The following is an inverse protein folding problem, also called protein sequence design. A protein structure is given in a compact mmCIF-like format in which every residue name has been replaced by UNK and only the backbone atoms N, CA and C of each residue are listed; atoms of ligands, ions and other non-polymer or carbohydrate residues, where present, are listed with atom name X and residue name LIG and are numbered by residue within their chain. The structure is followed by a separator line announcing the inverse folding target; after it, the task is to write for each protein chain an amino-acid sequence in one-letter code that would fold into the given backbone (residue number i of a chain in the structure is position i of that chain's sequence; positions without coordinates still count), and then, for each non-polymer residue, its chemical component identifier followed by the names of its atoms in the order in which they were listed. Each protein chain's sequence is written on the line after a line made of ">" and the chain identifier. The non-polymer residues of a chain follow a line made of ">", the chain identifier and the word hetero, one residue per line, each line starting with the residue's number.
data_IF_138359004723
#
_entry.id   IF_138359004723
#
_cell.length_a   1.000
_cell.length_b   1.000
_cell.length_c   1.000
_cell.angle_alpha   90.00
_cell.angle_beta   90.00
_cell.angle_gamma   90.00
#
_symmetry.space_group_name_H-M   'P 1'
#
loop_
_entity.id
_entity.type
_entity.pdbx_description
1 polymer ?
#
# COMPACT_ATOMS: atom_id res chain seq x y z
N UNK A 1 8.87 -27.25 -2.97
CA UNK A 1 9.19 -25.95 -4.01
C UNK A 1 9.02 -24.41 -3.08
N UNK A 2 9.70 -24.27 -3.28
CA UNK A 2 10.03 -23.10 -2.35
C UNK A 2 10.43 -21.53 -3.34
N UNK A 3 9.09 -21.12 -4.13
CA UNK A 3 9.13 -20.52 -5.38
C UNK A 3 8.85 -18.91 -4.77
N UNK A 4 10.13 -18.21 -5.44
CA UNK A 4 10.80 -16.81 -5.25
C UNK A 4 9.54 -16.27 -5.83
N UNK A 5 8.88 -15.31 -4.68
CA UNK A 5 8.02 -14.42 -4.99
C UNK A 5 8.41 -13.32 -5.23
N UNK A 6 8.72 -12.70 -6.29
CA UNK A 6 8.82 -11.70 -6.64
C UNK A 6 7.84 -10.38 -7.13
N UNK A 7 8.01 -9.11 -5.73
CA UNK A 7 7.37 -8.12 -5.61
C UNK A 7 7.61 -6.92 -6.87
N UNK A 8 6.97 -6.39 -7.22
CA UNK A 8 7.12 -4.64 -7.93
C UNK A 8 6.65 -3.78 -7.01
N UNK A 9 7.16 -2.99 -6.73
CA UNK A 9 6.46 -1.83 -5.97
C UNK A 9 6.28 -0.76 -7.00
N UNK A 10 5.21 0.18 -6.81
CA UNK A 10 4.95 1.31 -7.50
C UNK A 10 4.97 2.51 -6.32
N UNK A 11 4.91 3.75 -7.09
CA UNK A 11 4.79 5.03 -6.03
C UNK A 11 4.36 5.92 -7.05
N UNK A 12 3.13 6.14 -6.29
CA UNK A 12 2.42 7.21 -6.34
C UNK A 12 3.13 8.74 -7.31
N UNK A 13 3.55 8.60 -8.94
CA UNK A 13 4.16 10.29 -9.35
C UNK A 13 3.89 11.47 -8.65
N UNK A 14 3.13 11.98 -7.61
CA UNK A 14 3.03 13.01 -6.88
C UNK A 14 3.17 13.57 -5.53
N UNK A 15 3.69 11.97 -5.22
CA UNK A 15 4.66 11.78 -4.20
C UNK A 15 6.49 11.93 -4.46
N UNK A 16 6.76 12.82 -3.54
CA UNK A 16 8.26 13.56 -3.25
C UNK A 16 9.34 12.63 -1.95
N UNK A 17 9.55 11.77 -2.26
CA UNK A 17 10.24 11.15 -0.49
C UNK A 17 11.74 11.13 -1.01
N UNK A 18 12.40 11.17 0.26
CA UNK A 18 13.62 10.87 0.60
C UNK A 18 13.62 9.15 0.30
N UNK A 19 14.98 9.26 -0.04
CA UNK A 19 15.14 7.17 -0.28
C UNK A 19 14.99 6.48 0.79
N UNK A 20 15.52 6.97 1.84
CA UNK A 20 15.64 6.60 3.66
C UNK A 20 13.93 6.56 3.38
N UNK A 21 13.18 7.28 3.02
CA UNK A 21 12.06 7.17 3.64
C UNK A 21 11.15 6.40 2.53
N UNK A 22 11.37 6.22 1.52
CA UNK A 22 10.85 4.84 0.37
C UNK A 22 11.44 4.07 0.98
N UNK A 23 12.79 3.46 1.38
CA UNK A 23 12.69 2.02 2.12
C UNK A 23 12.27 2.04 3.41
N UNK A 24 12.09 2.85 4.73
CA UNK A 24 10.69 2.70 5.24
C UNK A 24 9.58 2.18 4.95
N UNK A 25 8.85 2.89 3.59
CA UNK A 25 7.63 2.71 3.18
C UNK A 25 7.36 1.28 2.70
N UNK A 26 8.47 0.96 2.13
CA UNK A 26 9.09 -0.24 1.19
C UNK A 26 8.75 -1.82 2.07
N UNK A 27 9.90 -1.35 3.46
CA UNK A 27 9.60 -2.28 4.35
C UNK A 27 8.24 -2.73 4.87
N UNK A 28 7.86 -1.29 5.77
CA UNK A 28 6.22 -1.09 5.78
C UNK A 28 5.29 -2.00 5.40
N UNK A 29 5.38 -2.00 4.10
CA UNK A 29 4.53 -2.85 2.67
C UNK A 29 4.81 -3.81 2.77
N UNK A 30 6.11 -4.53 3.07
CA UNK A 30 6.55 -6.26 2.83
C UNK A 30 6.14 -6.47 4.25
N UNK A 31 6.50 -6.02 5.50
CA UNK A 31 5.76 -6.60 6.64
C UNK A 31 3.92 -6.66 6.56
N UNK A 32 3.32 -5.60 6.35
CA UNK A 32 1.68 -5.64 6.56
C UNK A 32 1.44 -6.81 5.39
N UNK A 33 2.12 -6.83 4.35
CA UNK A 33 1.43 -8.37 3.73
C UNK A 33 1.84 -9.57 4.21
N UNK A 34 3.37 -9.69 4.78
CA UNK A 34 3.68 -10.90 5.46
C UNK A 34 2.40 -11.04 6.68
N UNK A 35 2.30 -9.83 8.03
CA UNK A 35 1.69 -9.85 8.74
C UNK A 35 -0.13 -10.79 8.47
N UNK A 36 -0.81 -10.01 7.03
CA UNK A 36 -1.99 -10.55 6.95
C UNK A 36 -1.97 -11.78 5.57
N UNK A 37 -0.66 -12.46 5.75
CA UNK A 37 -0.84 -13.70 5.11
C UNK A 37 -0.58 -13.32 3.59
N UNK A 38 -0.44 -12.04 3.36
CA UNK A 38 -0.89 -11.99 1.43
C UNK A 38 0.67 -12.24 0.50
N UNK A 39 0.07 -12.49 -0.17
CA UNK A 39 1.36 -12.67 -1.79
C UNK A 39 1.12 -12.32 -2.67
N UNK A 40 1.17 -10.67 -2.52
CA UNK A 40 1.09 -9.93 -3.78
C UNK A 40 2.40 -9.87 -4.84
N UNK A 41 2.06 -9.66 -6.26
CA UNK A 41 2.68 -9.49 -7.44
C UNK A 41 3.11 -8.23 -7.34
N UNK A 42 2.35 -7.08 -6.51
CA UNK A 42 2.65 -5.76 -6.78
C UNK A 42 1.71 -4.82 -5.94
N UNK A 43 2.55 -4.08 -5.36
CA UNK A 43 2.35 -3.44 -4.04
C UNK A 43 2.30 -1.50 -4.87
N UNK A 44 1.12 -0.85 -4.44
CA UNK A 44 1.79 0.33 -5.10
C UNK A 44 1.34 0.54 -3.34
N UNK A 45 2.63 2.01 -3.45
CA UNK A 45 2.13 3.00 -2.37
C UNK A 45 1.61 4.20 -2.83
N UNK A 46 0.42 4.59 -2.40
CA UNK A 46 -0.16 5.92 -2.54
C UNK A 46 -0.17 6.94 -2.19
N UNK A 47 0.54 7.50 -0.62
CA UNK A 47 0.88 8.12 0.01
C UNK A 47 1.53 7.61 1.13
N UNK A 48 2.34 9.09 1.44
CA UNK A 48 3.32 9.02 2.75
C UNK A 48 2.62 9.20 4.02
N UNK A 49 2.80 8.73 5.24
CA UNK A 49 2.30 9.14 6.43
C UNK A 49 1.78 10.30 6.12
N UNK A 50 0.39 10.53 6.47
CA UNK A 50 -0.89 11.77 6.69
C UNK A 50 -1.30 11.14 7.90
N UNK A 51 -2.02 12.46 8.37
CA UNK A 51 -3.02 12.42 9.64
C UNK A 51 -4.29 13.16 9.12
N UNK A 52 -4.69 12.20 8.30
CA UNK A 52 -6.17 13.15 7.47
C UNK A 52 -6.56 12.12 6.37
N UNK A 53 -7.94 12.31 6.74
CA UNK A 53 -8.61 11.46 5.89
C UNK A 53 -9.90 12.16 5.41
N UNK A 54 -10.80 11.73 4.23
CA UNK A 54 -11.68 11.72 3.42
C UNK A 54 -12.80 11.25 4.43
N UNK A 55 -13.51 12.17 5.41
CA UNK A 55 -14.81 11.60 6.04
C UNK A 55 -16.32 12.91 5.79
N UNK A 56 -16.77 12.17 4.74
CA UNK A 56 -18.04 12.92 4.56
C UNK A 56 -17.49 13.57 3.70
N UNK A 57 -16.64 13.16 2.73
CA UNK A 57 -16.39 14.35 1.47
C UNK A 57 -15.36 15.93 1.60
N UNK A 58 -15.30 15.38 3.19
CA UNK A 58 -14.00 16.34 3.31
C UNK A 58 -12.94 15.84 4.02
N UNK A 59 -12.10 17.12 4.23
CA UNK A 59 -10.64 16.43 4.48
C UNK A 59 -10.86 16.73 6.17
N UNK A 60 -10.56 15.95 7.20
CA UNK A 60 -10.40 15.88 8.77
C UNK A 60 -9.14 15.20 8.99
N UNK A 61 -9.11 15.39 10.39
CA UNK A 61 -8.16 14.87 10.95
C UNK A 61 -8.81 13.23 11.06
N UNK A 62 -7.81 12.62 11.11
CA UNK A 62 -7.70 11.15 10.66
C UNK A 62 -8.31 10.25 12.96
N UNK A 63 -9.34 10.17 13.12
CA UNK A 63 -9.14 9.62 14.48
C UNK A 63 -8.77 8.42 14.85
N UNK A 64 -8.27 7.82 13.88
CA UNK A 64 -7.03 6.80 14.56
C UNK A 64 -5.86 7.07 14.24
N UNK A 65 -5.32 8.72 13.90
CA UNK A 65 -4.07 9.15 13.61
C UNK A 65 -3.53 8.68 12.38
N UNK A 66 -2.20 8.98 12.30
CA UNK A 66 -1.61 8.89 11.48
C UNK A 66 -1.21 7.32 10.58
N UNK A 67 -1.43 7.50 9.16
CA UNK A 67 -1.69 6.37 8.69
C UNK A 67 -1.64 6.71 7.15
N UNK A 68 -0.66 5.27 6.19
CA UNK A 68 -0.18 5.39 4.96
C UNK A 68 -1.40 4.60 4.23
N UNK A 69 -1.58 4.77 2.60
CA UNK A 69 -2.27 4.38 2.04
C UNK A 69 -1.54 3.01 1.46
N UNK A 70 -1.80 1.76 1.13
CA UNK A 70 -0.77 1.32 0.80
C UNK A 70 -2.38 0.13 -0.18
N UNK A 71 -1.76 -0.60 -1.44
CA UNK A 71 -2.43 -1.24 -2.03
C UNK A 71 -1.53 -2.43 -2.84
N UNK A 72 -2.69 -3.62 -2.40
CA UNK A 72 -2.01 -5.07 -2.73
C UNK A 72 -2.37 -5.64 -4.08
N UNK A 73 -1.64 -6.08 -5.08
CA UNK A 73 -2.58 -6.76 -5.67
C UNK A 73 -1.93 -8.03 -6.15
N UNK A 74 -2.50 -9.45 -5.84
CA UNK A 74 -2.26 -11.02 -5.78
C UNK A 74 -2.92 -11.52 -7.01
N UNK A 75 -2.84 -12.56 -6.92
CA UNK A 75 -3.46 -13.75 -8.43
C UNK A 75 -5.23 -14.10 -8.26
N UNK A 76 -5.71 -13.61 -6.99
CA UNK A 76 -6.92 -14.26 -6.45
C UNK A 76 -7.44 -13.32 -7.01
N UNK A 77 -7.68 -11.63 -7.33
CA UNK A 77 -8.64 -10.66 -8.00
C UNK A 77 -8.58 -10.75 -9.40
N UNK A 78 -9.37 -12.03 -9.62
CA UNK A 78 -9.44 -11.97 -11.70
C UNK A 78 -10.43 -10.36 -11.41
N UNK A 79 -10.80 -9.61 -12.58
CA UNK A 79 -12.25 -8.57 -12.69
C UNK A 79 -13.19 -9.21 -12.44
N UNK A 80 -13.44 -8.79 -11.42
CA UNK A 80 -15.26 -8.71 -11.13
C UNK A 80 -16.01 -9.00 -12.08
N UNK A 81 -16.05 -10.11 -12.77
CA UNK A 81 -17.04 -10.55 -13.44
C UNK A 81 -18.65 -9.84 -13.20
N UNK A 82 -18.72 -8.64 -14.23
CA UNK A 82 -20.13 -7.93 -13.86
C UNK A 82 -21.76 -9.54 -14.10
N UNK A 83 -21.94 -9.95 -13.07
CA UNK A 83 -22.86 -10.65 -13.35
C UNK A 83 -24.31 -9.24 -13.12
#
# INVERSE_FOLDING_TARGET
>A
MSTINVVRFFIYSKMSLSPEKLHQLVNLAYLTARDRKLYPKEILIRSDVHNTTKIFGKYQKDPEGPHTTLCYKDDGYGPLTKT
#
